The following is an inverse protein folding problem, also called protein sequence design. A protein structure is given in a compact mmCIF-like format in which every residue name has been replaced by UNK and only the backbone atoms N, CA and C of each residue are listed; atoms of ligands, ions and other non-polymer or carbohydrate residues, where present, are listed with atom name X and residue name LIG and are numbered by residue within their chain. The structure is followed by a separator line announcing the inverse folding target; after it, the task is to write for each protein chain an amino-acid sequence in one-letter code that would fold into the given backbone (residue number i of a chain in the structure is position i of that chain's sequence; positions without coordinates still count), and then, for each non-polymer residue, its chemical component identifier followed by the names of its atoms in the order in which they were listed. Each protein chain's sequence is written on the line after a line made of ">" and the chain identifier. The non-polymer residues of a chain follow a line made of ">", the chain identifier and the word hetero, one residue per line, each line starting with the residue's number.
data_IF_164887941471
#
_entry.id   IF_164887941471
#
_cell.length_a   1.000
_cell.length_b   1.000
_cell.length_c   1.000
_cell.angle_alpha   90.00
_cell.angle_beta   90.00
_cell.angle_gamma   90.00
#
_symmetry.space_group_name_H-M   'P 1'
#
loop_
_entity.id
_entity.type
_entity.pdbx_description
1 polymer ?
#
# COMPACT_ATOMS: atom_id res chain seq x y z
N UNK A 1 2.03 -13.90 -13.81
CA UNK A 1 3.03 -14.96 -13.26
C UNK A 1 2.27 -14.80 -11.80
N UNK A 2 2.09 -14.05 -10.76
CA UNK A 2 1.07 -13.98 -10.02
C UNK A 2 -0.38 -13.73 -9.72
N UNK A 3 -0.75 -13.09 -10.93
CA UNK A 3 -2.11 -12.70 -11.21
C UNK A 3 -3.22 -13.39 -11.98
N UNK A 4 -4.08 -13.60 -11.91
CA UNK A 4 -5.37 -14.03 -12.66
C UNK A 4 -5.93 -12.80 -13.95
N UNK A 5 -6.19 -11.88 -12.77
CA UNK A 5 -7.18 -10.60 -12.94
C UNK A 5 -6.00 -9.28 -13.34
N UNK A 6 -6.21 -8.60 -14.47
CA UNK A 6 -5.15 -7.71 -14.74
C UNK A 6 -5.98 -6.38 -15.06
N UNK A 7 -5.86 -4.84 -14.90
CA UNK A 7 -6.46 -3.70 -14.90
C UNK A 7 -6.75 -4.19 -15.95
N UNK A 8 -7.80 -2.89 -16.89
CA UNK A 8 -7.51 -3.13 -18.60
C UNK A 8 -7.45 -1.21 -18.07
N UNK A 9 -7.23 -0.30 -17.48
CA UNK A 9 -6.91 1.11 -17.58
C UNK A 9 -5.43 0.87 -16.93
N UNK A 10 -5.10 1.47 -17.64
CA UNK A 10 -3.40 1.96 -17.84
C UNK A 10 -3.24 3.52 -17.11
N UNK A 11 -1.92 3.57 -16.83
CA UNK A 11 -1.72 5.04 -15.86
C UNK A 11 -0.49 5.90 -16.76
N UNK A 12 -0.54 6.79 -16.12
CA UNK A 12 0.84 7.83 -16.51
C UNK A 12 2.03 8.39 -15.09
N UNK A 13 3.40 8.21 -15.44
CA UNK A 13 3.99 8.79 -14.70
C UNK A 13 3.87 10.48 -14.68
N UNK A 14 3.96 11.47 -13.72
CA UNK A 14 3.97 12.67 -13.27
C UNK A 14 4.80 13.58 -13.19
N UNK A 15 5.50 14.72 -12.78
CA UNK A 15 6.12 15.15 -11.64
C UNK A 15 4.73 16.01 -10.72
N UNK A 16 4.95 15.83 -9.83
CA UNK A 16 4.38 16.63 -8.65
C UNK A 16 4.02 18.09 -9.19
N UNK A 17 2.77 19.06 -9.56
CA UNK A 17 2.98 20.23 -10.25
C UNK A 17 4.01 21.49 -8.86
N UNK A 18 4.66 22.06 -9.57
CA UNK A 18 5.20 23.43 -8.73
C UNK A 18 4.79 23.84 -7.37
N UNK A 19 2.82 24.51 -7.93
CA UNK A 19 2.78 25.35 -6.81
C UNK A 19 2.23 24.13 -5.46
N UNK A 20 2.58 22.72 -5.16
CA UNK A 20 1.78 22.05 -4.04
C UNK A 20 3.50 20.89 -3.61
N UNK A 21 4.60 20.53 -4.92
CA UNK A 21 5.16 20.11 -4.66
C UNK A 21 6.37 19.96 -3.70
N UNK A 22 6.52 21.54 -2.70
CA UNK A 22 6.65 21.03 -1.63
C UNK A 22 6.32 20.58 -0.20
N UNK A 23 4.68 20.35 -0.29
CA UNK A 23 4.23 19.90 0.88
C UNK A 23 3.69 18.18 0.60
N UNK A 24 3.76 17.68 -1.02
CA UNK A 24 3.34 16.80 -1.17
C UNK A 24 4.24 15.75 -0.45
N UNK A 25 3.83 14.27 -0.47
CA UNK A 25 4.68 13.39 -0.30
C UNK A 25 5.80 12.69 -1.61
N UNK A 26 6.44 12.04 -1.38
CA UNK A 26 7.46 11.73 -2.21
C UNK A 26 6.89 10.89 -3.54
N UNK A 27 5.36 10.24 -3.41
CA UNK A 27 4.71 9.40 -4.24
C UNK A 27 3.45 9.52 -4.12
N UNK A 28 2.89 10.10 -4.87
CA UNK A 28 1.16 9.27 -4.70
C UNK A 28 0.40 8.72 -6.21
N UNK A 29 -0.48 8.51 -5.81
CA UNK A 29 -1.53 7.54 -7.61
C UNK A 29 -2.93 8.48 -7.11
N UNK A 30 -3.55 9.03 -8.37
CA UNK A 30 -4.72 9.36 -8.72
C UNK A 30 -5.34 8.85 -9.66
N UNK A 31 -6.34 8.00 -9.17
CA UNK A 31 -7.23 7.10 -10.03
C UNK A 31 -7.57 7.72 -11.29
N UNK A 32 -7.80 7.01 -12.33
CA UNK A 32 -8.54 7.45 -13.32
C UNK A 32 -9.97 7.99 -13.41
N UNK A 33 -10.75 8.78 -14.71
CA UNK A 33 -11.96 9.19 -14.02
C UNK A 33 -12.79 7.92 -14.31
N UNK A 34 -13.97 8.15 -14.27
CA UNK A 34 -15.43 6.93 -14.41
C UNK A 34 -14.60 6.71 -16.18
N UNK A 35 -15.11 8.04 -16.73
CA UNK A 35 -15.80 8.27 -17.86
C UNK A 35 -14.50 8.02 -18.97
N UNK A 36 -13.25 7.48 -18.03
CA UNK A 36 -12.01 7.56 -19.28
C UNK A 36 -11.29 8.24 -19.75
N UNK A 37 -11.80 9.83 -19.77
CA UNK A 37 -11.35 10.78 -19.88
C UNK A 37 -10.12 11.53 -19.17
N UNK A 38 -9.78 10.82 -17.96
CA UNK A 38 -8.38 11.16 -17.65
C UNK A 38 -8.04 9.53 -17.28
N UNK A 39 -6.54 9.06 -17.57
CA UNK A 39 -6.02 7.90 -17.12
C UNK A 39 -5.48 8.28 -15.70
N UNK A 40 -5.29 6.80 -15.17
CA UNK A 40 -4.70 7.03 -13.54
C UNK A 40 -3.25 7.56 -13.60
N UNK A 41 -2.51 8.35 -12.79
CA UNK A 41 -1.60 9.21 -12.64
C UNK A 41 -0.96 8.43 -11.79
N UNK A 42 0.12 8.31 -11.60
CA UNK A 42 1.41 8.35 -10.42
C UNK A 42 2.47 9.26 -10.32
N UNK A 43 2.27 10.04 -9.24
CA UNK A 43 2.76 11.75 -8.87
C UNK A 43 3.90 11.38 -8.45
N UNK A 44 5.03 11.20 -9.04
CA UNK A 44 6.42 11.48 -8.67
C UNK A 44 6.74 12.68 -8.27
N UNK A 45 7.27 13.21 -6.61
CA UNK A 45 8.03 14.58 -6.39
C UNK A 45 8.98 14.49 -7.20
N UNK A 46 9.33 15.63 -7.58
CA UNK A 46 10.78 15.71 -7.97
C UNK A 46 11.40 17.46 -7.18
N UNK A 47 10.66 17.83 -6.25
CA UNK A 47 11.22 19.01 -5.55
C UNK A 47 13.11 19.17 -5.14
N UNK A 48 12.48 18.15 -4.17
CA UNK A 48 14.12 17.55 -3.65
C UNK A 48 14.36 16.57 -3.93
N UNK A 49 15.29 16.35 -5.71
CA UNK A 49 15.69 15.11 -5.39
C UNK A 49 16.83 14.43 -4.80
N UNK A 50 18.04 15.00 -3.89
CA UNK A 50 18.58 14.61 -2.57
C UNK A 50 18.36 13.88 -2.05
N UNK A 51 16.65 14.07 -1.53
CA UNK A 51 16.18 13.69 -0.61
C UNK A 51 15.35 12.54 -0.91
N UNK A 52 15.41 12.04 -2.24
CA UNK A 52 14.94 11.11 -2.95
C UNK A 52 15.43 9.88 -3.47
N UNK A 53 15.66 8.97 -2.64
CA UNK A 53 17.14 7.84 -2.82
C UNK A 53 16.24 7.10 -4.13
N UNK A 54 17.56 6.54 -5.08
CA UNK A 54 17.03 5.86 -6.47
C UNK A 54 16.83 4.61 -5.83
N UNK A 55 17.88 4.14 -4.59
CA UNK A 55 17.15 2.98 -4.13
C UNK A 55 15.73 2.34 -3.37
N UNK A 56 14.86 3.44 -2.79
CA UNK A 56 13.74 3.69 -2.71
C UNK A 56 12.61 3.62 -4.07
N UNK A 57 13.47 3.23 -5.56
CA UNK A 57 12.36 3.42 -6.45
C UNK A 57 11.34 2.58 -7.02
N UNK A 58 12.03 1.16 -6.98
CA UNK A 58 11.17 -0.07 -7.20
C UNK A 58 10.41 -0.31 -6.15
N UNK A 59 10.47 0.19 -4.92
CA UNK A 59 9.22 -0.06 -3.85
C UNK A 59 8.82 1.18 -3.92
N UNK A 60 8.62 2.03 -3.93
CA UNK A 60 7.15 3.35 -4.30
C UNK A 60 6.67 2.74 -6.06
N UNK A 61 7.30 2.88 -7.21
CA UNK A 61 6.47 1.97 -7.99
C UNK A 61 5.69 0.80 -7.99
N UNK A 62 5.95 -0.10 -7.13
CA UNK A 62 4.73 -1.38 -6.77
C UNK A 62 3.92 -0.94 -5.61
N UNK A 63 4.26 -0.10 -5.19
CA UNK A 63 3.13 0.48 -4.14
C UNK A 63 1.87 1.78 -5.22
N UNK A 64 2.81 2.69 -5.88
CA UNK A 64 1.58 3.64 -6.61
C UNK A 64 0.96 3.06 -7.68
N UNK A 65 2.22 2.46 -8.30
CA UNK A 65 1.58 1.66 -9.49
C UNK A 65 0.85 0.36 -9.93
N UNK A 66 1.82 -0.69 -10.47
CA UNK A 66 1.86 -2.19 -10.70
C UNK A 66 3.17 -2.96 -9.88
N UNK A 67 1.92 -4.05 -8.91
CA UNK A 67 0.87 -3.87 -8.95
C UNK A 67 0.04 -3.49 -7.57
N UNK A 68 0.23 -1.86 -6.86
CA UNK A 68 -0.15 -1.33 -6.06
C UNK A 68 -1.38 -0.90 -6.06
N UNK A 69 -1.20 0.60 -5.66
CA UNK A 69 -2.59 1.35 -6.09
C UNK A 69 -3.23 1.25 -6.88
N UNK A 70 -2.77 1.86 -8.39
CA UNK A 70 -3.15 1.74 -9.52
C UNK A 70 -4.05 0.43 -9.67
N UNK A 71 -3.27 -0.93 -9.75
CA UNK A 71 -3.17 -1.72 -9.76
C UNK A 71 -5.43 -2.33 -9.44
N UNK A 72 -5.15 -2.36 -7.76
CA UNK A 72 -5.78 -2.41 -6.83
C UNK A 72 -7.66 -1.46 -7.24
N UNK A 73 -7.44 -0.42 -7.27
CA UNK A 73 -7.95 0.70 -7.51
C UNK A 73 -8.50 0.21 -8.86
N UNK A 74 -7.96 0.55 -10.13
CA UNK A 74 -8.74 0.04 -11.09
C UNK A 74 -9.38 -1.12 -11.17
N UNK A 75 -8.98 -2.37 -11.12
CA UNK A 75 -10.04 -3.44 -10.76
C UNK A 75 -10.89 -3.05 -10.00
N UNK A 76 -11.17 -2.53 -9.00
CA UNK A 76 -12.27 -2.41 -8.04
C UNK A 76 -12.72 -1.60 -9.25
N UNK A 77 -13.07 -0.24 -9.57
CA UNK A 77 -13.47 0.60 -10.09
C UNK A 77 -14.09 -0.48 -11.34
N UNK A 78 -13.62 -1.08 -12.07
CA UNK A 78 -14.20 -2.29 -13.39
C UNK A 78 -15.11 -3.13 -12.95
N UNK A 79 -15.11 -3.43 -11.71
CA UNK A 79 -15.97 -3.88 -11.08
C UNK A 79 -17.78 -3.46 -11.03
N UNK A 80 -18.29 -3.77 -12.69
CA UNK A 80 -19.44 -2.80 -13.00
C UNK A 80 -20.61 -3.80 -12.33
N UNK A 81 -20.60 -4.75 -11.95
CA UNK A 81 -21.95 -5.11 -10.86
C UNK A 81 -21.94 -4.61 -9.51
N UNK A 82 -20.99 -4.23 -8.95
CA UNK A 82 -20.73 -3.47 -7.64
C UNK A 82 -21.31 -2.34 -7.86
N UNK A 83 -22.52 -1.56 -6.37
CA UNK A 83 -23.00 -0.54 -6.57
C UNK A 83 -22.07 0.23 -6.49
N UNK A 84 -21.87 1.69 -6.54
CA UNK A 84 -21.35 3.01 -6.76
C UNK A 84 -19.98 3.07 -5.61
N UNK A 85 -21.22 3.01 -4.51
CA UNK A 85 -20.15 2.88 -3.17
C UNK A 85 -19.26 2.54 -2.92
N UNK A 86 -19.88 1.20 -3.15
CA UNK A 86 -18.37 -0.12 -3.17
C UNK A 86 -17.36 0.17 -4.73
N UNK A 87 -17.55 0.86 -5.93
CA UNK A 87 -16.80 1.21 -6.51
C UNK A 87 -15.52 2.43 -6.07
N UNK A 88 -16.40 3.67 -5.70
CA UNK A 88 -15.73 4.22 -5.53
C UNK A 88 -15.40 4.85 -3.74
N UNK A 89 -15.82 4.26 -3.42
CA UNK A 89 -15.50 4.07 -1.98
C UNK A 89 -14.55 3.27 -1.80
N UNK A 90 -13.69 3.37 -0.10
CA UNK A 90 -12.72 2.57 -0.21
C UNK A 90 -12.20 2.68 1.69
N UNK A 91 -11.27 1.30 2.41
CA UNK A 91 -11.05 1.71 3.19
C UNK A 91 -10.07 1.59 3.56
N UNK A 92 -9.12 2.63 4.13
CA UNK A 92 -7.46 2.99 4.47
C UNK A 92 -6.70 1.05 4.51
N UNK A 93 -7.41 1.30 5.27
CA UNK A 93 -6.32 -0.32 6.22
C UNK A 93 -6.11 -1.12 4.89
N UNK A 94 -7.42 -1.60 4.11
CA UNK A 94 -7.55 -2.10 3.03
C UNK A 94 -6.36 -1.57 1.36
N UNK A 95 -6.68 -0.07 1.44
CA UNK A 95 -5.86 0.10 0.16
C UNK A 95 -4.39 0.23 0.40
N UNK A 96 -3.91 1.31 1.48
CA UNK A 96 -2.64 0.96 2.10
C UNK A 96 -2.13 -0.41 2.48
N UNK A 97 -2.49 -1.51 3.22
CA UNK A 97 -2.13 -1.89 3.45
C UNK A 97 -1.76 -3.36 2.12
N UNK A 98 -2.91 -2.81 0.83
CA UNK A 98 -2.46 -4.01 -0.14
C UNK A 98 -1.54 -3.31 -0.96
N UNK A 99 -0.94 -1.94 -1.12
CA UNK A 99 0.36 -1.35 -1.73
C UNK A 99 1.05 -1.76 -1.13
N UNK A 100 1.35 -1.89 0.57
CA UNK A 100 2.70 -1.82 1.11
C UNK A 100 2.48 -3.57 0.94
N UNK A 101 1.71 -4.57 0.86
CA UNK A 101 2.19 -6.10 0.55
C UNK A 101 2.52 -6.18 -0.82
N UNK A 102 2.09 -5.37 -1.41
CA UNK A 102 2.70 -5.34 -3.23
C UNK A 102 4.24 -4.81 -3.30
N UNK A 103 4.64 -3.73 -2.52
CA UNK A 103 6.03 -3.68 -2.44
C UNK A 103 6.66 -5.28 -2.00
N UNK A 104 6.00 -5.86 -1.31
CA UNK A 104 6.80 -7.33 -0.99
C UNK A 104 6.56 -8.41 -1.77
N UNK A 105 6.30 -8.55 -3.10
CA UNK A 105 6.24 -8.89 -4.40
C UNK A 105 6.96 -8.57 -5.43
N UNK A 106 8.04 -7.66 -5.26
CA UNK A 106 9.11 -7.52 -5.62
C UNK A 106 10.26 -8.27 -6.33
N UNK A 107 10.52 -9.50 -5.48
CA UNK A 107 11.20 -10.22 -5.73
C UNK A 107 10.43 -11.57 -6.48
N UNK A 108 9.36 -11.79 -6.67
CA UNK A 108 8.90 -12.86 -7.19
C UNK A 108 8.28 -11.96 -8.91
N UNK A 109 8.09 -10.50 -9.15
CA UNK A 109 8.16 -10.43 -10.16
C UNK A 109 9.35 -10.16 -10.97
N UNK A 110 10.53 -10.24 -10.29
CA UNK A 110 12.08 -10.11 -11.05
C UNK A 110 12.60 -8.56 -10.38
N UNK A 111 11.89 -8.24 -9.59
CA UNK A 111 12.39 -6.63 -8.86
C UNK A 111 14.02 -6.84 -7.65
N UNK A 112 13.82 -5.79 -7.36
CA UNK A 112 15.20 -6.23 -5.78
C UNK A 112 16.21 -6.69 -6.18
N UNK A 113 16.42 -6.78 -7.93
CA UNK A 113 17.97 -7.39 -7.91
C UNK A 113 19.23 -6.92 -7.06
N UNK A 114 19.31 -5.54 -7.53
CA UNK A 114 19.99 -4.24 -6.76
C UNK A 114 19.97 -4.42 -5.17
N UNK A 115 20.78 -5.39 -4.67
CA UNK A 115 20.83 -5.37 -3.14
C UNK A 115 20.39 -3.74 -2.24
N UNK A 116 20.40 -2.53 -2.83
CA UNK A 116 19.95 -1.42 -2.26
C UNK A 116 18.71 -1.02 -2.69
N UNK A 117 17.98 -1.74 -3.87
CA UNK A 117 16.75 -1.62 -4.29
C UNK A 117 15.97 -2.13 -2.94
N UNK A 118 16.74 -3.85 -2.53
CA UNK A 118 15.93 -4.58 -1.57
C UNK A 118 15.83 -3.74 -0.30
N UNK A 119 17.18 -3.37 -0.03
CA UNK A 119 17.26 -2.11 1.24
C UNK A 119 16.22 -1.38 1.25
N UNK A 120 16.33 -0.53 0.11
CA UNK A 120 14.85 0.57 -0.12
C UNK A 120 13.75 -0.17 0.58
N UNK A 121 13.42 -0.87 0.04
CA UNK A 121 11.98 -2.07 0.52
C UNK A 121 11.81 -1.95 1.88
N UNK A 122 12.94 -2.49 2.52
CA UNK A 122 12.93 -3.22 3.88
C UNK A 122 12.95 -1.50 4.75
N UNK A 123 13.65 -0.51 4.49
CA UNK A 123 13.75 0.94 4.70
C UNK A 123 12.21 1.32 5.04
N UNK A 124 11.32 1.50 3.96
CA UNK A 124 9.68 1.74 3.56
C UNK A 124 9.23 0.81 4.74
N UNK A 125 9.06 -0.56 4.82
CA UNK A 125 8.34 -1.17 5.73
C UNK A 125 8.36 -1.41 7.25
N UNK A 126 9.97 -0.81 7.85
CA UNK A 126 10.56 -0.23 8.94
C UNK A 126 9.98 0.49 9.15
N UNK A 127 10.11 1.56 8.38
CA UNK A 127 9.48 2.96 8.60
C UNK A 127 7.41 2.76 8.74
N UNK A 128 6.89 1.93 7.74
CA UNK A 128 5.68 1.71 8.36
C UNK A 128 5.07 0.90 9.54
N UNK A 129 6.18 0.26 10.12
CA UNK A 129 6.58 0.14 11.41
C UNK A 129 5.77 1.24 12.41
N UNK A 130 7.06 1.53 12.16
CA UNK A 130 7.37 2.64 13.38
C UNK A 130 6.09 3.61 13.43
N UNK A 131 5.26 4.04 11.90
CA UNK A 131 3.93 4.05 12.30
C UNK A 131 2.88 3.70 13.15
N UNK A 132 2.72 2.36 13.25
CA UNK A 132 2.18 1.67 14.04
C UNK A 132 2.28 2.49 15.72
N UNK A 133 3.62 2.88 16.09
CA UNK A 133 3.58 3.13 17.53
C UNK A 133 3.67 4.57 17.57
N UNK A 134 4.23 5.58 16.34
CA UNK A 134 4.12 6.97 17.09
C UNK A 134 2.85 7.37 16.62
N UNK A 135 1.97 7.00 15.46
CA UNK A 135 0.48 7.47 16.08
C UNK A 135 -0.64 7.30 16.98
N UNK A 136 0.17 5.62 17.19
CA UNK A 136 -0.70 5.45 18.69
C UNK A 136 -0.20 6.21 19.56
N UNK A 137 0.90 6.29 19.95
CA UNK A 137 1.57 7.20 21.14
C UNK A 137 1.20 9.08 20.97
N UNK A 138 0.81 9.18 19.73
CA UNK A 138 0.44 10.38 19.95
C UNK A 138 -1.01 10.29 20.70
N UNK A 139 -2.28 9.89 19.60
CA UNK A 139 -3.58 9.75 19.47
C UNK A 139 -4.14 8.94 20.73
N UNK A 140 -3.63 7.76 21.28
CA UNK A 140 -4.13 7.09 22.24
C UNK A 140 -3.27 7.04 23.21
N UNK A 141 -1.49 7.65 23.56
CA UNK A 141 -0.75 7.46 24.98
C UNK A 141 -0.54 8.89 24.97
N UNK A 142 -0.86 9.99 24.74
CA UNK A 142 -0.88 11.14 24.99
C UNK A 142 1.04 11.67 25.06
N UNK A 143 1.57 10.87 23.79
CA UNK A 143 3.09 11.43 23.69
C UNK A 143 3.03 12.76 22.58
N UNK A 144 4.07 13.57 23.48
CA UNK A 144 4.70 14.89 22.84
C UNK A 144 5.29 14.57 21.44
N UNK A 145 5.09 15.83 20.36
CA UNK A 145 5.88 15.79 19.26
C UNK A 145 6.99 15.42 19.44
N UNK A 146 7.82 16.01 20.91
CA UNK A 146 9.08 15.75 20.49
C UNK A 146 9.62 14.06 21.10
N UNK A 147 8.74 13.19 21.93
CA UNK A 147 8.65 12.04 22.07
C UNK A 147 8.56 11.24 21.14
N UNK A 148 7.63 11.57 19.93
CA UNK A 148 7.59 11.32 18.34
C UNK A 148 8.97 11.29 17.44
N UNK A 149 9.19 12.26 17.26
CA UNK A 149 10.50 13.01 17.08
C UNK A 149 11.96 12.02 17.58
N UNK A 150 12.29 11.42 18.75
CA UNK A 150 12.61 11.11 19.51
C UNK A 150 12.94 9.55 19.53
N UNK A 151 11.57 8.93 19.05
CA UNK A 151 11.45 7.59 18.84
C UNK A 151 11.97 7.56 17.24
N UNK A 152 11.77 8.44 16.35
CA UNK A 152 11.62 8.14 14.95
C UNK A 152 13.18 8.62 14.83
N UNK A 153 13.88 9.13 15.47
CA UNK A 153 15.63 9.21 15.70
C UNK A 153 15.97 7.96 16.18
N UNK A 154 15.73 7.21 17.11
CA UNK A 154 16.13 6.09 17.89
C UNK A 154 15.63 5.19 16.47
N UNK A 155 15.04 4.68 15.77
CA UNK A 155 14.57 3.37 15.37
C UNK A 155 14.56 3.79 13.80
N UNK A 156 15.06 4.92 12.76
CA UNK A 156 15.27 5.08 11.69
C UNK A 156 16.85 5.50 11.63
N UNK A 157 16.66 5.37 9.70
CA UNK A 157 18.34 6.28 9.52
C UNK A 157 17.21 7.76 8.55
N UNK A 158 16.06 7.64 8.90
CA UNK A 158 15.17 9.10 8.23
C UNK A 158 16.02 10.70 9.03
N UNK A 159 16.46 11.44 7.69
CA UNK A 159 16.62 13.12 8.39
C UNK A 159 15.58 13.46 8.73
N UNK A 160 16.03 14.26 9.51
CA UNK A 160 15.38 15.47 11.08
C UNK A 160 14.35 16.09 9.71
N UNK A 161 14.26 16.65 8.69
CA UNK A 161 13.59 17.29 7.51
C UNK A 161 12.00 16.51 7.57
N UNK A 162 12.35 14.75 7.26
CA UNK A 162 10.98 14.00 7.33
C UNK A 162 10.70 13.52 8.01
N UNK A 163 11.26 12.92 9.31
CA UNK A 163 11.04 13.15 10.37
C UNK A 163 9.64 14.50 10.84
N UNK A 164 10.22 15.45 10.76
CA UNK A 164 9.44 16.48 11.38
C UNK A 164 8.15 16.66 10.50
N UNK A 165 8.34 16.52 9.04
CA UNK A 165 7.39 17.05 8.07
C UNK A 165 6.34 15.43 8.19
N UNK A 166 6.52 14.12 8.58
CA UNK A 166 5.63 13.11 8.67
C UNK A 166 5.15 13.03 10.42
N UNK A 167 5.81 13.36 11.37
CA UNK A 167 5.18 13.50 12.80
C UNK A 167 4.02 15.15 12.60
N UNK A 168 4.23 15.49 12.23
CA UNK A 168 3.06 16.74 11.94
C UNK A 168 2.16 16.13 11.22
N UNK A 169 2.42 15.84 10.09
CA UNK A 169 1.43 14.90 9.05
C UNK A 169 0.52 14.21 9.93
N UNK A 170 1.15 12.97 10.39
CA UNK A 170 0.08 12.24 11.47
C UNK A 170 -0.52 12.81 12.62
N UNK A 171 -0.50 14.26 13.06
CA UNK A 171 -0.72 15.04 13.95
C UNK A 171 -2.17 15.14 13.38
N UNK A 172 -2.33 15.74 12.34
CA UNK A 172 -3.86 15.94 11.41
C UNK A 172 -4.37 15.13 10.50
N UNK A 173 -4.04 13.80 10.67
CA UNK A 173 -4.64 12.63 10.08
C UNK A 173 -4.65 11.10 10.85
N UNK A 174 -5.48 11.26 12.24
CA UNK A 174 -5.40 10.50 13.68
C UNK A 174 -5.76 8.95 12.63
N UNK A 175 -4.53 8.14 12.48
CA UNK A 175 -5.03 6.83 12.14
C UNK A 175 -4.80 6.40 11.00
N UNK A 176 -4.31 7.37 10.00
CA UNK A 176 -3.81 6.91 8.47
C UNK A 176 -2.93 6.23 8.57
N UNK A 177 -1.47 6.62 9.13
CA UNK A 177 -0.62 6.18 9.90
C UNK A 177 -0.42 4.92 10.50
N UNK A 178 -1.36 4.46 10.72
CA UNK A 178 -1.49 2.66 11.00
C UNK A 178 -1.75 2.07 9.78
N UNK A 179 -2.98 2.18 9.38
CA UNK A 179 -3.21 1.70 8.25
C UNK A 179 -2.76 0.41 7.37
N UNK A 180 -1.26 1.57 6.60
CA UNK A 180 -0.46 0.61 6.29
C UNK A 180 -0.20 -0.75 6.30
N UNK A 181 0.65 -0.63 7.97
CA UNK A 181 1.37 -1.85 8.27
C UNK A 181 0.02 -2.86 8.71
N UNK A 182 -1.22 -2.58 9.57
CA UNK A 182 -2.06 -3.46 9.85
C UNK A 182 -2.59 -3.78 8.88
N UNK A 183 -3.05 -3.18 8.00
CA UNK A 183 -3.49 -3.73 6.50
C UNK A 183 -2.54 -5.36 5.96
N UNK A 184 -1.03 -4.61 5.25
CA UNK A 184 -0.16 -5.26 5.44
C UNK A 184 -0.52 -6.81 5.63
N UNK A 185 -0.40 -7.19 7.28
CA UNK A 185 -0.05 -7.86 8.03
C UNK A 185 -1.19 -8.82 8.46
N UNK A 186 -2.38 -8.25 8.16
CA UNK A 186 -3.68 -8.58 7.81
C UNK A 186 -3.79 -9.39 6.54
N UNK A 187 -3.43 -9.06 5.08
CA UNK A 187 -3.07 -9.58 4.54
C UNK A 187 -2.00 -10.95 4.29
N UNK A 188 -1.02 -10.78 4.59
CA UNK A 188 0.09 -11.61 4.87
C UNK A 188 -0.55 -13.05 5.63
N UNK A 189 -1.31 -12.72 7.20
CA UNK A 189 -1.87 -13.88 7.75
C UNK A 189 -2.62 -14.81 6.90
N UNK A 190 -3.83 -13.47 5.93
CA UNK A 190 -4.85 -14.34 5.64
C UNK A 190 -4.13 -15.43 4.09
N UNK A 191 -3.11 -14.88 3.87
CA UNK A 191 -1.83 -15.75 2.95
C UNK A 191 -1.46 -16.70 3.46
N UNK A 192 -0.88 -16.94 4.54
CA UNK A 192 0.00 -18.08 5.34
C UNK A 192 -1.19 -18.90 5.82
N UNK A 193 -2.46 -18.50 6.22
CA UNK A 193 -3.64 -19.60 6.41
C UNK A 193 -3.64 -20.06 5.30
N UNK A 194 -4.11 -19.46 4.01
CA UNK A 194 -4.76 -20.17 2.83
C UNK A 194 -3.32 -21.28 2.17
N UNK A 195 -2.45 -20.57 2.23
CA UNK A 195 -0.86 -21.40 2.27
C UNK A 195 -0.71 -22.95 3.41
N UNK A 196 -1.17 -22.89 4.10
CA UNK A 196 -1.11 -23.61 5.43
C UNK A 196 -2.40 -24.62 4.91
N UNK A 197 -3.78 -24.02 4.80
CA UNK A 197 -5.06 -24.67 5.40
C UNK A 197 -4.98 -25.91 3.41
N UNK A 198 -4.65 -24.98 2.42
CA UNK A 198 -4.72 -25.70 1.31
C UNK A 198 -3.25 -26.67 0.82
N UNK A 199 -2.33 -26.58 1.34
CA UNK A 199 -1.17 -26.68 0.87
C UNK A 199 -0.76 -26.80 -1.13
N UNK A 200 -1.04 -28.06 -1.49
CA UNK A 200 -0.50 -28.13 -2.56
C UNK A 200 -1.41 -27.62 -3.62
N UNK A 201 -2.53 -27.29 -3.02
CA UNK A 201 -4.08 -26.94 -3.86
C UNK A 201 -3.47 -25.23 -4.33
N UNK A 202 -2.54 -24.64 -2.75
CA UNK A 202 -3.05 -23.20 -2.81
C UNK A 202 -2.20 -22.80 -4.48
N UNK A 203 -3.03 -21.39 -4.59
CA UNK A 203 -2.40 -21.12 -5.71
C UNK A 203 -2.68 -19.08 -5.51
N UNK A 204 -1.65 -18.59 -5.30
CA UNK A 204 -1.01 -17.17 -4.96
C UNK A 204 -2.19 -16.11 -6.17
N UNK A 205 -2.44 -16.94 -7.59
CA UNK A 205 -2.97 -15.62 -8.20
C UNK A 205 -4.79 -15.88 -7.83
N UNK A 206 -5.17 -16.99 -7.79
CA UNK A 206 -6.52 -17.18 -7.11
C UNK A 206 -6.52 -16.68 -5.74
N UNK A 207 -5.83 -16.99 -4.70
CA UNK A 207 -5.52 -15.78 -4.10
C UNK A 207 -5.72 -14.55 -3.77
N UNK A 208 -4.79 -13.70 -4.90
CA UNK A 208 -5.00 -12.23 -5.05
C UNK A 208 -6.02 -11.82 -5.75
N UNK A 209 -6.85 -12.80 -6.67
CA UNK A 209 -8.07 -12.56 -7.27
C UNK A 209 -8.94 -12.57 -5.95
N UNK A 210 -9.44 -13.49 -5.02
CA UNK A 210 -9.93 -12.94 -3.44
C UNK A 210 -10.20 -11.90 -3.10
N UNK A 211 -8.63 -11.11 -2.87
CA UNK A 211 -8.46 -10.01 -2.39
C UNK A 211 -9.20 -8.81 -3.06
N UNK A 212 -9.37 -8.56 -4.45
CA UNK A 212 -8.85 -7.42 -5.41
C UNK A 212 -10.38 -7.61 -6.29
N UNK A 213 -11.24 -9.01 -6.51
CA UNK A 213 -12.19 -8.76 -7.30
C UNK A 213 -13.70 -8.38 -6.23
N UNK A 214 -13.63 -8.05 -5.17
CA UNK A 214 -14.80 -7.66 -4.47
C UNK A 214 -14.58 -6.35 -3.79
N UNK A 215 -13.68 -5.34 -4.58
CA UNK A 215 -13.07 -4.15 -4.07
C UNK A 215 -12.70 -4.41 -2.93
N UNK A 216 -12.24 -3.15 -2.54
CA UNK A 216 -11.96 -2.52 -0.92
C UNK A 216 -12.55 -2.49 -0.08
N UNK A 217 -12.38 -3.53 1.35
CA UNK A 217 -13.61 -4.62 2.04
C UNK A 217 -12.38 -3.73 3.52
N UNK A 218 -13.59 -3.57 4.58
CA UNK A 218 -13.31 -3.75 5.69
C UNK A 218 -12.42 -4.95 6.29
N UNK A 219 -11.24 -5.16 7.11
CA UNK A 219 -10.18 -6.03 6.77
C UNK A 219 -10.64 -7.76 7.35
N UNK A 220 -12.31 -7.32 8.33
CA UNK A 220 -12.81 -8.65 9.09
C UNK A 220 -13.80 -8.99 7.88
N UNK A 221 -14.08 -8.51 7.04
CA UNK A 221 -14.84 -8.87 5.89
C UNK A 221 -14.32 -9.79 5.16
N UNK A 222 -12.62 -9.04 4.23
CA UNK A 222 -12.20 -9.65 3.68
C UNK A 222 -11.63 -11.26 3.89
N UNK A 223 -11.03 -11.15 5.67
CA UNK A 223 -10.58 -12.18 6.04
C UNK A 223 -11.65 -13.47 5.93
N UNK A 224 -13.26 -13.18 6.00
CA UNK A 224 -14.55 -13.70 5.70
C UNK A 224 -14.75 -14.43 4.42
N UNK A 225 -13.89 -13.46 3.38
CA UNK A 225 -14.13 -13.99 1.70
C UNK A 225 -12.69 -14.82 1.40
N UNK A 226 -12.00 -14.76 2.08
CA UNK A 226 -10.59 -15.83 1.92
C UNK A 226 -10.62 -16.92 2.55
N UNK A 227 -11.74 -17.16 3.60
CA UNK A 227 -12.22 -18.06 4.41
C UNK A 227 -13.35 -19.02 3.28
N UNK A 228 -14.18 -18.26 3.30
CA UNK A 228 -15.36 -18.94 2.25
C UNK A 228 -14.22 -19.28 0.84
N UNK A 229 -13.60 -18.49 0.19
CA UNK A 229 -12.60 -19.51 -0.85
C UNK A 229 -11.76 -20.35 -0.36
N UNK A 230 -11.04 -20.62 0.47
CA UNK A 230 -10.70 -21.74 1.27
C UNK A 230 -11.75 -23.14 1.60
N UNK A 231 -12.28 -22.73 1.96
CA UNK A 231 -13.53 -24.07 1.84
C UNK A 231 -14.20 -24.26 0.91
N UNK A 232 -14.43 -23.76 -0.14
CA UNK A 232 -14.79 -23.97 -1.42
C UNK A 232 -13.95 -25.13 -1.95
N UNK A 233 -12.59 -24.45 -2.06
CA UNK A 233 -11.09 -25.33 -2.51
C UNK A 233 -10.87 -26.13 -1.93
N UNK A 234 -11.41 -27.07 -0.45
CA UNK A 234 -11.14 -27.95 0.12
C UNK A 234 -12.48 -28.71 -0.20
N UNK A 235 -13.48 -28.84 -0.79
CA UNK A 235 -14.70 -29.53 -1.35
C UNK A 235 -14.66 -30.08 -2.41
N UNK A 236 -14.05 -29.24 -3.45
CA UNK A 236 -13.36 -29.72 -4.53
C UNK A 236 -11.92 -30.72 -4.73
#
# INVERSE_FOLDING_TARGET
>A
RLFDILPKSDYEVRAVEPFREKSASGGAYQAASEDGSRPGIFYANTYDMKSQPKWAMEALSLHEGNPGHHFQISIQREQRDLPKFRRFGGYTAYSEGWALYAESLGKPLGLYEDPYQYFGMLQGELWRAIRLVVDTGLHAKGWTRQQVLDYMDANSAAGEARRVSEAERYMGIPGQAVAYKIGQLKIQELREKAERELGPRFDVRKFHTVVLANGALPLDVLQGEVARWIDGQRGS
#
